data_IF_829638001229
#
_entry.id   IF_829638001229
#
_cell.length_a   1.000
_cell.length_b   1.000
_cell.length_c   1.000
_cell.angle_alpha   90.00
_cell.angle_beta   90.00
_cell.angle_gamma   90.00
#
_symmetry.space_group_name_H-M   'P 1'
#
loop_
_entity.id
_entity.type
_entity.pdbx_description
1 polymer ?
#
# COMPACT_ATOMS: atom_id res chain seq x y z
N UNK A 1 -3.93 -8.90 -1.84
CA UNK A 1 -5.55 -8.79 -1.80
C UNK A 1 -5.90 -8.92 -3.04
N UNK A 2 -5.16 -8.79 -4.25
CA UNK A 2 -5.85 -9.63 -5.59
C UNK A 2 -6.40 -10.34 -5.46
N UNK A 3 -5.40 -11.68 -4.91
CA UNK A 3 -6.12 -13.05 -5.16
C UNK A 3 -7.13 -13.16 -4.37
N UNK A 4 -7.63 -12.73 -3.27
CA UNK A 4 -8.69 -13.56 -2.74
C UNK A 4 -10.11 -13.04 -3.26
N UNK A 5 -10.30 -11.61 -3.82
CA UNK A 5 -11.00 -11.24 -4.87
C UNK A 5 -11.05 -12.11 -6.03
N UNK A 6 -10.21 -12.80 -6.50
CA UNK A 6 -10.39 -13.88 -7.64
C UNK A 6 -11.05 -15.59 -7.26
N UNK A 7 -10.74 -15.50 -6.04
CA UNK A 7 -11.02 -16.59 -5.54
C UNK A 7 -12.36 -16.94 -4.96
N UNK A 8 -13.05 -15.34 -4.77
CA UNK A 8 -14.81 -15.02 -4.27
C UNK A 8 -15.59 -14.86 -6.21
N UNK A 9 -14.91 -15.12 -7.29
CA UNK A 9 -15.87 -15.40 -8.57
C UNK A 9 -16.56 -16.13 -8.41
N UNK A 10 -17.63 -16.05 -8.65
CA UNK A 10 -18.75 -16.88 -9.04
C UNK A 10 -18.23 -18.49 -10.59
N UNK A 11 -17.49 -17.87 -10.94
CA UNK A 11 -16.80 -19.06 -12.15
C UNK A 11 -15.30 -18.49 -12.44
N UNK A 12 -14.93 -19.55 -13.02
CA UNK A 12 -13.50 -19.30 -13.35
C UNK A 12 -13.40 -18.14 -14.87
N UNK A 13 -14.59 -18.29 -15.96
CA UNK A 13 -14.56 -17.07 -16.77
C UNK A 13 -14.64 -15.51 -16.53
N UNK A 14 -15.41 -15.69 -15.24
CA UNK A 14 -15.71 -14.34 -14.48
C UNK A 14 -14.27 -14.07 -13.80
N UNK A 15 -13.39 -14.56 -13.44
CA UNK A 15 -12.29 -14.98 -12.70
C UNK A 15 -11.31 -14.13 -13.65
N UNK A 16 -10.91 -14.85 -14.61
CA UNK A 16 -10.14 -14.49 -16.39
C UNK A 16 -11.03 -13.09 -16.58
N UNK A 17 -12.46 -12.98 -17.04
CA UNK A 17 -12.56 -11.34 -17.73
C UNK A 17 -12.21 -10.09 -16.38
N UNK A 18 -12.48 -10.69 -15.43
CA UNK A 18 -12.20 -9.60 -13.93
C UNK A 18 -10.59 -9.17 -14.12
N UNK A 19 -10.25 -10.12 -13.87
CA UNK A 19 -8.20 -10.28 -14.32
C UNK A 19 -7.78 -9.45 -15.54
N UNK A 20 -8.22 -9.46 -16.35
CA UNK A 20 -8.12 -8.92 -17.73
C UNK A 20 -8.53 -7.22 -17.79
N UNK A 21 -9.86 -6.88 -17.66
CA UNK A 21 -9.99 -5.65 -17.26
C UNK A 21 -9.42 -5.31 -15.92
N UNK A 22 -9.18 -5.88 -14.84
CA UNK A 22 -8.10 -5.03 -14.28
C UNK A 22 -6.94 -4.75 -14.62
N UNK A 23 -6.29 -5.42 -15.58
CA UNK A 23 -5.21 -5.22 -16.32
C UNK A 23 -5.21 -3.92 -17.04
N UNK A 24 -6.10 -4.00 -18.06
CA UNK A 24 -6.51 -2.68 -18.64
C UNK A 24 -6.70 -1.68 -18.13
N UNK A 25 -7.21 -1.79 -16.68
CA UNK A 25 -7.23 -0.20 -15.79
C UNK A 25 -5.86 -0.03 -14.99
N UNK A 26 -4.85 -0.86 -15.11
CA UNK A 26 -3.79 -0.56 -14.34
C UNK A 26 -2.93 0.75 -15.38
N UNK A 27 -3.36 0.53 -16.86
CA UNK A 27 -2.71 1.51 -17.80
C UNK A 27 -3.39 2.99 -17.59
N UNK A 28 -4.57 2.84 -16.95
CA UNK A 28 -4.93 4.52 -16.63
C UNK A 28 -4.37 5.41 -15.38
N UNK A 29 -4.00 4.49 -14.74
CA UNK A 29 -2.62 5.36 -13.50
C UNK A 29 -1.28 6.04 -14.43
N UNK A 30 -0.91 5.72 -15.14
CA UNK A 30 0.25 6.44 -16.17
C UNK A 30 -0.44 7.76 -16.87
N UNK A 31 -2.06 8.02 -17.49
CA UNK A 31 -2.10 8.80 -17.92
C UNK A 31 -2.78 9.99 -16.75
N UNK A 32 -4.05 9.34 -15.81
CA UNK A 32 -4.12 10.07 -14.95
C UNK A 32 -3.47 10.79 -14.20
N UNK A 33 -2.50 9.79 -13.82
CA UNK A 33 -1.78 10.44 -12.20
C UNK A 33 0.08 11.26 -12.09
N UNK A 34 0.60 10.21 -13.50
CA UNK A 34 1.75 10.44 -14.10
C UNK A 34 1.75 11.96 -14.75
N UNK A 35 1.30 12.01 -15.82
CA UNK A 35 1.01 12.89 -16.68
C UNK A 35 0.16 14.55 -15.72
N UNK A 36 -0.72 15.02 -15.08
CA UNK A 36 -0.71 15.77 -14.11
C UNK A 36 0.39 16.20 -13.27
N UNK A 37 1.03 15.17 -12.10
CA UNK A 37 2.32 14.94 -11.73
C UNK A 37 3.46 16.52 -12.45
N UNK A 38 3.90 15.27 -13.34
CA UNK A 38 4.94 16.25 -14.67
C UNK A 38 3.82 17.98 -15.30
N UNK A 39 2.57 18.15 -15.83
CA UNK A 39 2.44 19.36 -15.63
C UNK A 39 2.70 20.30 -14.42
N UNK A 40 1.87 20.00 -13.30
CA UNK A 40 1.88 20.05 -12.03
C UNK A 40 4.14 20.73 -11.73
N UNK A 41 4.69 20.31 -12.10
CA UNK A 41 6.35 20.49 -11.78
C UNK A 41 6.35 21.44 -12.78
N UNK A 42 6.26 21.66 -14.23
CA UNK A 42 6.31 22.70 -14.82
C UNK A 42 5.41 24.11 -14.79
N UNK A 43 4.36 23.87 -14.01
CA UNK A 43 3.84 25.07 -14.14
C UNK A 43 3.75 25.99 -12.59
N UNK A 44 3.99 25.14 -12.01
CA UNK A 44 4.47 25.35 -9.96
C UNK A 44 5.82 25.35 -9.79
N UNK A 45 7.00 25.69 -9.80
CA UNK A 45 8.84 25.55 -10.56
C UNK A 45 8.86 26.03 -8.76
N UNK A 46 8.54 27.38 -8.38
CA UNK A 46 8.62 27.67 -7.11
C UNK A 46 8.29 26.81 -5.56
N UNK A 47 7.08 25.77 -6.23
CA UNK A 47 6.22 25.67 -5.22
C UNK A 47 6.65 23.66 -5.16
N UNK A 48 6.81 23.38 -6.05
CA UNK A 48 6.99 22.12 -6.46
C UNK A 48 8.26 21.47 -6.71
N UNK A 49 8.73 22.14 -7.77
CA UNK A 49 10.22 21.98 -8.55
C UNK A 49 11.32 22.49 -7.62
N UNK A 50 10.65 23.57 -6.52
CA UNK A 50 11.94 23.85 -5.35
C UNK A 50 13.19 24.63 -6.27
N UNK A 51 13.16 25.87 -6.98
CA UNK A 51 14.24 26.57 -7.29
C UNK A 51 14.98 27.59 -6.35
N UNK A 52 14.40 27.83 -4.82
CA UNK A 52 14.69 28.03 -3.53
C UNK A 52 14.96 27.30 -2.36
N UNK A 53 15.67 26.76 -2.14
CA UNK A 53 16.00 25.88 -1.12
C UNK A 53 15.36 26.26 0.48
N UNK A 54 15.10 27.79 0.86
CA UNK A 54 14.76 28.00 2.26
C UNK A 54 13.24 28.16 2.11
N UNK A 55 12.52 28.69 1.09
CA UNK A 55 11.47 28.24 1.15
C UNK A 55 10.68 26.94 1.03
N UNK A 56 11.14 25.83 0.00
CA UNK A 56 10.82 24.55 0.20
C UNK A 56 10.86 23.86 1.48
N UNK A 57 11.74 23.91 2.23
CA UNK A 57 11.55 23.72 3.77
C UNK A 57 10.91 24.10 4.18
N UNK A 58 10.52 25.34 4.59
CA UNK A 58 9.31 25.26 5.28
C UNK A 58 7.87 25.19 4.72
N UNK A 59 8.09 24.67 3.44
CA UNK A 59 6.34 24.25 3.14
C UNK A 59 6.41 22.57 2.61
N UNK A 60 7.36 22.22 2.75
CA UNK A 60 7.54 20.52 2.86
C UNK A 60 8.02 19.99 3.81
N UNK A 61 9.04 20.06 4.74
CA UNK A 61 10.54 19.39 5.51
C UNK A 61 11.28 18.90 4.30
N UNK A 62 11.70 19.37 3.12
CA UNK A 62 12.30 18.50 2.15
C UNK A 62 12.77 19.97 1.45
N UNK A 63 14.31 19.76 1.25
CA UNK A 63 15.13 20.73 0.06
C UNK A 63 15.66 20.48 -0.72
N UNK A 64 14.81 19.03 -1.66
CA UNK A 64 15.28 18.94 -2.51
C UNK A 64 13.61 19.06 -3.48
N UNK A 65 13.06 18.22 -3.04
CA UNK A 65 11.86 18.52 -4.22
C UNK A 65 10.21 18.62 -3.12
N UNK A 66 9.20 19.00 -3.63
CA UNK A 66 7.65 18.60 -3.00
C UNK A 66 7.16 18.27 -4.00
N UNK A 67 7.52 16.77 -4.01
CA UNK A 67 6.70 16.08 -5.53
C UNK A 67 5.04 15.66 -4.81
N UNK A 68 5.02 15.06 -3.52
CA UNK A 68 3.84 14.58 -2.92
C UNK A 68 2.57 15.40 -2.96
N UNK A 69 2.75 17.07 -2.90
CA UNK A 69 1.84 18.13 -3.19
C UNK A 69 1.48 18.04 -4.61
N UNK A 70 2.24 17.81 -5.51
CA UNK A 70 2.25 18.25 -6.77
C UNK A 70 0.29 18.22 -7.24
N UNK A 71 0.11 17.01 -7.32
CA UNK A 71 -1.40 16.92 -7.38
C UNK A 71 -2.71 17.37 -6.76
N UNK A 72 -2.63 17.24 -5.32
CA UNK A 72 -3.12 18.51 -4.67
C UNK A 72 -3.20 20.11 -5.23
N UNK A 73 -2.01 20.57 -5.33
CA UNK A 73 -1.35 21.74 -5.63
C UNK A 73 -2.13 22.09 -6.90
N UNK A 74 -2.10 21.20 -7.80
CA UNK A 74 -2.54 21.37 -9.24
C UNK A 74 -4.44 21.87 -9.26
N UNK A 75 -4.62 20.66 -8.61
CA UNK A 75 -6.53 20.71 -8.33
C UNK A 75 -7.08 22.17 -7.79
N UNK A 76 -5.88 22.42 -6.16
CA UNK A 76 -6.73 23.85 -5.46
C UNK A 76 -6.21 24.94 -6.77
N UNK A 77 -5.37 25.14 -7.62
CA UNK A 77 -5.17 26.58 -7.95
C UNK A 77 -5.93 26.32 -9.71
N UNK A 78 -5.78 25.06 -10.54
CA UNK A 78 -6.72 24.98 -11.54
C UNK A 78 -8.17 24.71 -11.97
N UNK A 79 -8.71 24.47 -10.93
CA UNK A 79 -10.44 23.93 -10.63
C UNK A 79 -10.97 24.69 -10.43
N UNK A 80 -12.47 25.27 -10.76
CA UNK A 80 -12.87 26.11 -10.42
C UNK A 80 -14.05 25.94 -9.37
N UNK A 81 -14.80 26.64 -8.94
CA UNK A 81 -15.57 26.71 -7.38
C UNK A 81 -16.24 25.72 -7.50
N UNK A 82 -16.49 24.60 -6.64
CA UNK A 82 -17.41 23.45 -6.51
C UNK A 82 -16.33 22.27 -7.05
N UNK A 83 -16.13 22.50 -8.70
CA UNK A 83 -15.30 20.97 -8.43
C UNK A 83 -13.87 20.23 -8.15
N UNK A 84 -13.63 21.63 -7.34
CA UNK A 84 -12.03 21.62 -6.49
C UNK A 84 -12.59 21.05 -5.30
N UNK A 85 -13.86 21.44 -4.33
CA UNK A 85 -14.37 20.38 -3.27
C UNK A 85 -14.39 19.13 -3.62
N UNK A 86 -15.37 18.84 -4.76
CA UNK A 86 -15.54 17.33 -5.14
C UNK A 86 -14.21 16.91 -5.59
N UNK A 87 -13.56 17.48 -5.91
CA UNK A 87 -12.18 16.66 -5.84
C UNK A 87 -11.42 16.03 -4.92
N UNK A 88 -11.30 17.28 -3.52
CA UNK A 88 -10.70 16.84 -2.15
C UNK A 88 -11.66 15.88 -1.73
N UNK A 89 -12.86 15.62 -2.12
CA UNK A 89 -13.80 15.05 -1.00
C UNK A 89 -13.24 13.32 -1.59
N UNK A 90 -13.03 13.19 -3.25
CA UNK A 90 -13.35 12.50 -4.07
C UNK A 90 -11.67 11.42 -3.32
N UNK A 91 -10.60 12.43 -3.53
CA UNK A 91 -9.18 11.78 -3.11
C UNK A 91 -9.52 11.61 -1.12
N UNK A 92 -10.38 12.31 -0.18
CA UNK A 92 -10.28 11.41 1.12
C UNK A 92 -11.09 10.34 1.08
N UNK A 93 -12.27 10.40 -0.06
CA UNK A 93 -12.83 9.03 0.37
C UNK A 93 -12.20 7.88 -0.44
N UNK A 94 -11.45 8.42 -1.21
CA UNK A 94 -10.44 7.08 -1.96
C UNK A 94 -9.65 6.49 -1.00
N UNK A 95 -8.97 7.48 0.20
CA UNK A 95 -7.38 7.13 0.84
C UNK A 95 -8.05 6.30 1.95
N UNK A 96 -9.64 6.84 2.45
CA UNK A 96 -10.21 6.07 3.52
C UNK A 96 -11.08 4.79 2.96
N UNK A 97 -10.89 4.19 1.56
CA UNK A 97 -11.19 3.25 1.07
C UNK A 97 -9.92 2.33 1.17
N UNK A 98 -9.12 2.60 0.72
CA UNK A 98 -7.32 2.07 0.80
C UNK A 98 -7.27 1.61 2.14
N UNK A 99 -7.19 2.69 2.97
CA UNK A 99 -6.90 2.14 4.94
C UNK A 99 -7.68 1.12 5.14
N UNK A 100 -8.90 1.38 4.47
CA UNK A 100 -10.26 0.24 5.20
C UNK A 100 -9.62 -1.06 4.84
N UNK A 101 -9.30 -1.08 3.43
CA UNK A 101 -9.05 -1.89 3.01
C UNK A 101 -7.99 -2.82 3.56
N UNK A 102 -6.65 -2.31 3.50
CA UNK A 102 -5.54 -2.66 4.20
C UNK A 102 -5.66 -3.40 5.66
N UNK A 103 -6.25 -2.40 6.16
CA UNK A 103 -6.41 -3.06 7.81
C UNK A 103 -7.45 -4.03 8.10
N UNK A 104 -8.59 -3.93 6.79
CA UNK A 104 -9.19 -5.42 7.14
C UNK A 104 -8.54 -6.45 6.65
N UNK A 105 -7.84 -6.48 5.49
CA UNK A 105 -7.53 -7.95 5.33
C UNK A 105 -5.90 -8.00 6.35
N UNK A 106 -5.27 -7.08 7.30
CA UNK A 106 -4.42 -7.63 7.71
C UNK A 106 -4.84 -7.77 9.14
N UNK A 107 -6.18 -7.41 9.90
CA UNK A 107 -7.21 -7.85 10.60
C UNK A 107 -7.47 -9.02 10.43
N UNK A 108 -7.83 -9.98 8.91
CA UNK A 108 -8.37 -11.04 8.84
C UNK A 108 -6.86 -12.39 8.56
N UNK A 109 -5.80 -12.13 8.49
CA UNK A 109 -4.33 -12.39 8.53
C UNK A 109 -4.49 -12.69 9.87
N UNK A 110 -4.26 -11.61 10.44
CA UNK A 110 -4.47 -12.12 12.29
C UNK A 110 -5.29 -12.83 12.93
N UNK A 111 -6.53 -12.44 12.44
CA UNK A 111 -7.52 -13.43 13.06
C UNK A 111 -7.90 -15.41 12.76
N UNK A 112 -7.24 -15.02 11.41
CA UNK A 112 -7.73 -16.40 10.50
C UNK A 112 -6.19 -17.31 10.82
N UNK A 113 -5.02 -16.73 10.67
CA UNK A 113 -3.83 -17.33 10.58
C UNK A 113 -2.86 -17.38 11.60
N UNK A 114 -3.00 -15.96 12.83
CA UNK A 114 -2.41 -16.06 13.95
C UNK A 114 -3.11 -16.36 15.26
N UNK A 115 -3.73 -15.73 15.68
CA UNK A 115 -4.74 -16.22 16.48
C UNK A 115 -4.99 -17.61 16.58
N UNK A 116 -5.37 -18.56 15.84
CA UNK A 116 -5.87 -19.82 16.52
C UNK A 116 -4.89 -20.67 16.50
N UNK A 117 -3.57 -20.11 15.79
CA UNK A 117 -2.14 -20.80 16.41
C UNK A 117 -1.34 -20.61 17.51
N UNK A 118 -1.48 -19.22 18.16
CA UNK A 118 -0.87 -18.79 19.23
C UNK A 118 -2.01 -19.20 20.37
N UNK A 119 -3.10 -19.23 20.53
CA UNK A 119 -4.31 -19.69 21.24
C UNK A 119 -4.26 -21.34 21.27
N UNK A 120 -3.44 -22.33 20.78
CA UNK A 120 -3.34 -23.80 20.56
C UNK A 120 -4.04 -24.52 21.71
N UNK A 121 -4.24 -23.91 22.84
CA UNK A 121 -4.93 -24.61 23.97
C UNK A 121 -6.15 -24.41 23.82
N UNK A 122 -6.53 -23.67 22.66
CA UNK A 122 -8.32 -23.33 22.63
C UNK A 122 -8.98 -23.23 20.92
N UNK A 123 -8.27 -23.93 20.09
CA UNK A 123 -8.68 -23.85 19.15
C UNK A 123 -9.56 -24.52 18.45
N UNK A 124 -10.68 -25.53 19.31
CA UNK A 124 -11.85 -25.87 19.14
C UNK A 124 -12.99 -25.30 19.97
N UNK A 125 -12.92 -24.29 20.80
CA UNK A 125 -13.90 -23.17 21.47
C UNK A 125 -13.50 -22.40 21.04
N UNK A 126 -13.42 -21.26 20.03
CA UNK A 126 -13.43 -20.46 19.51
C UNK A 126 -14.28 -19.50 18.82
N UNK A 127 -15.10 -19.01 19.33
CA UNK A 127 -16.75 -18.30 19.36
C UNK A 127 -16.15 -17.35 17.69
N UNK A 128 -16.90 -17.44 17.16
CA UNK A 128 -17.28 -16.16 15.86
C UNK A 128 -17.31 -14.69 16.89
N UNK A 129 -17.50 -14.70 17.18
CA UNK A 129 -17.96 -13.27 18.26
C UNK A 129 -16.62 -12.80 18.83
N UNK A 130 -15.74 -13.80 19.30
CA UNK A 130 -14.49 -13.62 19.43
C UNK A 130 -14.00 -13.13 18.63
N UNK A 131 -13.61 -13.73 16.95
CA UNK A 131 -12.78 -13.24 16.18
C UNK A 131 -13.09 -12.15 16.04
N UNK A 132 -14.05 -11.45 16.14
CA UNK A 132 -14.69 -10.51 15.00
C UNK A 132 -14.32 -9.26 16.23
N UNK A 133 -14.17 -9.54 17.51
CA UNK A 133 -13.42 -8.61 18.35
C UNK A 133 -12.33 -8.45 18.47
N UNK A 134 -11.80 -9.22 18.30
CA UNK A 134 -9.90 -9.48 18.79
C UNK A 134 -10.04 -8.69 17.26
N UNK A 135 -10.58 -9.08 15.91
CA UNK A 135 -10.28 -8.37 14.49
C UNK A 135 -10.10 -6.86 14.95
N UNK A 136 -11.44 -6.14 15.71
CA UNK A 136 -11.30 -5.03 15.45
C UNK A 136 -10.58 -4.11 16.54
N UNK A 137 -10.14 -5.20 17.60
CA UNK A 137 -9.16 -4.57 18.30
C UNK A 137 -7.61 -4.57 18.17
N UNK A 138 -7.17 -5.55 16.86
CA UNK A 138 -5.97 -5.14 16.00
C UNK A 138 -6.02 -4.14 14.92
N UNK A 139 -7.57 -3.86 14.58
CA UNK A 139 -7.60 -2.75 13.68
C UNK A 139 -6.93 -1.38 14.48
N UNK A 140 -7.15 -0.99 15.57
CA UNK A 140 -7.45 0.01 16.40
C UNK A 140 -6.01 -0.14 17.00
N UNK A 141 -5.45 -1.19 17.36
CA UNK A 141 -3.99 -1.07 17.67
C UNK A 141 -3.17 -0.95 16.53
N UNK A 142 -3.35 -1.26 15.24
CA UNK A 142 -2.28 -1.01 14.12
C UNK A 142 -2.79 0.67 13.53
N UNK A 143 -3.14 1.33 14.12
CA UNK A 143 -3.82 2.29 13.35
C UNK A 143 -2.77 2.88 14.86
N UNK A 144 -2.98 2.85 15.79
CA UNK A 144 -2.50 3.62 16.40
C UNK A 144 -0.64 3.29 16.79
N UNK A 145 -0.34 2.37 15.94
CA UNK A 145 1.30 1.81 15.86
C UNK A 145 1.54 2.89 14.42
N UNK A 146 0.22 2.80 13.14
CA UNK A 146 0.47 3.92 12.14
C UNK A 146 0.82 5.60 12.32
N UNK A 147 -0.35 5.74 13.25
CA UNK A 147 -0.03 6.93 14.02
C UNK A 147 1.33 7.65 14.28
N UNK A 148 1.87 6.37 15.28
CA UNK A 148 3.29 6.47 16.30
C UNK A 148 4.68 6.82 14.87
N UNK A 149 4.33 5.90 13.67
CA UNK A 149 5.31 6.18 12.56
C UNK A 149 5.16 7.19 11.79
N UNK A 150 3.93 7.95 11.64
CA UNK A 150 4.29 9.24 10.74
C UNK A 150 5.44 10.02 10.71
N UNK A 151 5.25 10.60 12.10
CA UNK A 151 6.92 11.55 12.37
C UNK A 151 7.89 10.41 11.67
N UNK A 152 8.63 9.41 12.30
CA UNK A 152 9.62 8.86 11.54
C UNK A 152 9.50 8.86 10.22
N UNK A 153 8.66 8.40 9.70
CA UNK A 153 8.27 8.59 7.59
C UNK A 153 9.10 10.02 7.48
N UNK A 154 8.24 10.98 8.41
CA UNK A 154 8.23 12.23 7.47
C UNK A 154 9.89 12.94 7.91
N UNK A 155 10.50 12.39 8.57
CA UNK A 155 11.68 12.91 9.05
C UNK A 155 12.93 12.38 8.16
N UNK A 156 13.04 10.73 8.19
CA UNK A 156 14.18 10.26 7.31
C UNK A 156 13.69 10.49 5.66
N UNK A 157 11.80 10.29 5.50
CA UNK A 157 12.05 10.33 3.68
C UNK A 157 11.56 11.51 2.90
N UNK A 158 11.15 12.58 3.83
CA UNK A 158 10.66 13.89 3.59
C UNK A 158 9.85 13.79 2.16
N UNK A 159 10.45 14.49 1.05
CA UNK A 159 9.66 14.24 0.01
C UNK A 159 9.76 13.13 -1.34
N UNK A 160 10.28 11.98 -0.85
CA UNK A 160 10.01 10.45 -1.65
C UNK A 160 9.27 9.72 -1.12
N UNK A 161 8.40 10.25 -0.47
CA UNK A 161 7.68 8.71 0.06
C UNK A 161 7.02 7.48 -1.02
N UNK A 162 6.67 7.73 -2.19
CA UNK A 162 6.82 7.13 -3.26
C UNK A 162 7.96 5.79 -2.91
N UNK A 163 9.15 6.54 -3.32
CA UNK A 163 10.45 5.57 -3.27
C UNK A 163 10.70 4.87 -2.19
N UNK A 164 10.62 4.99 -1.39
CA UNK A 164 10.43 4.57 0.20
C UNK A 164 9.56 3.44 -0.22
N UNK A 165 8.67 3.76 -0.07
CA UNK A 165 7.16 2.57 -0.40
C UNK A 165 7.55 1.66 -1.38
N UNK A 166 7.91 2.08 -2.77
CA UNK A 166 8.37 0.82 -3.69
C UNK A 166 10.31 0.46 -2.89
N UNK A 167 10.79 0.92 -2.37
CA UNK A 167 12.20 -0.03 -1.84
C UNK A 167 12.22 -0.88 -0.47
N UNK A 168 10.72 -0.34 0.18
CA UNK A 168 9.80 -1.51 1.20
C UNK A 168 9.57 -2.63 0.25
N UNK A 169 8.87 -2.57 -0.28
CA UNK A 169 7.94 -3.36 -1.50
C UNK A 169 8.71 -4.41 -2.18
N UNK A 170 10.45 -3.48 -2.30
CA UNK A 170 11.12 -4.58 -3.07
C UNK A 170 12.12 -5.52 -2.13
N UNK A 171 12.11 -5.18 -0.82
CA UNK A 171 12.74 -5.94 0.03
C UNK A 171 11.76 -7.58 -0.06
N UNK A 172 10.81 -7.11 0.15
CA UNK A 172 9.76 -8.16 0.68
C UNK A 172 8.91 -9.05 -0.68
N UNK A 173 9.31 -8.24 -1.89
CA UNK A 173 7.96 -9.12 -3.03
C UNK A 173 8.99 -10.04 -3.83
N UNK A 174 10.54 -9.76 -3.93
CA UNK A 174 11.08 -10.96 -4.70
C UNK A 174 11.52 -12.32 -3.66
N UNK A 175 11.73 -12.25 -2.30
CA UNK A 175 11.90 -13.88 -1.82
C UNK A 175 10.51 -14.49 -2.02
N UNK A 176 9.35 -13.72 -1.73
CA UNK A 176 7.76 -14.23 -1.61
C UNK A 176 7.49 -14.53 -3.31
N UNK A 177 7.62 -13.90 -4.39
CA UNK A 177 7.59 -14.45 -5.55
C UNK A 177 8.27 -16.12 -6.19
N UNK A 178 9.49 -15.67 -5.90
CA UNK A 178 10.65 -16.85 -5.77
C UNK A 178 9.88 -18.06 -5.41
N UNK A 179 9.62 -18.33 -4.43
CA UNK A 179 9.02 -19.40 -3.26
C UNK A 179 7.67 -19.56 -3.85
N UNK A 180 6.85 -18.78 -4.59
CA UNK A 180 5.63 -19.23 -5.14
C UNK A 180 5.61 -19.41 -6.23
N UNK A 181 6.73 -19.33 -7.22
CA UNK A 181 7.05 -19.91 -8.16
C UNK A 181 7.67 -21.16 -8.49
N UNK A 182 8.78 -21.56 -7.47
CA UNK A 182 9.40 -22.74 -7.34
C UNK A 182 8.41 -23.37 -7.08
N UNK A 183 7.31 -22.51 -6.06
CA UNK A 183 6.48 -24.11 -5.41
C UNK A 183 5.29 -24.48 -6.18
N UNK A 184 4.88 -23.80 -7.44
CA UNK A 184 4.10 -24.25 -8.32
C UNK A 184 4.83 -25.09 -9.68
N UNK A 185 6.21 -24.79 -10.12
CA UNK A 185 6.80 -25.41 -11.03
C UNK A 185 7.60 -26.33 -10.94
N UNK A 186 7.88 -26.60 -8.76
CA UNK A 186 9.05 -27.91 -8.61
C UNK A 186 8.41 -28.40 -7.63
N UNK A 187 7.67 -29.60 -8.60
CA UNK A 187 6.65 -30.26 -7.01
C UNK A 187 7.99 -31.10 -5.66
N UNK A 188 9.17 -30.87 -5.86
CA UNK A 188 9.77 -31.20 -5.03
C UNK A 188 10.10 -30.19 -3.82
N UNK A 189 9.28 -29.05 -3.71
CA UNK A 189 9.77 -28.35 -2.77
C UNK A 189 9.37 -28.62 -1.32
N UNK A 190 10.35 -28.72 -0.37
CA UNK A 190 9.97 -28.90 1.13
C UNK A 190 9.84 -27.36 1.89
N UNK A 191 9.67 -27.60 2.79
CA UNK A 191 8.82 -26.40 3.99
C UNK A 191 10.55 -25.94 4.60
N UNK A 192 11.02 -26.75 4.64
CA UNK A 192 12.38 -26.02 5.23
C UNK A 192 12.97 -25.32 4.37
N UNK A 193 13.50 -25.86 2.84
CA UNK A 193 13.60 -25.48 1.73
C UNK A 193 13.36 -23.92 1.40
N UNK A 194 11.81 -23.40 1.64
CA UNK A 194 11.13 -22.10 1.77
C UNK A 194 11.46 -21.52 2.33
N UNK A 195 11.10 -21.95 4.03
CA UNK A 195 11.79 -21.33 4.92
C UNK A 195 13.07 -20.40 4.68
N UNK A 196 14.19 -21.36 4.27
CA UNK A 196 15.87 -20.85 4.37
C UNK A 196 15.41 -19.98 3.12
N UNK A 197 14.77 -20.23 2.09
CA UNK A 197 15.05 -19.21 0.86
C UNK A 197 14.43 -18.08 0.66
N UNK A 198 13.44 -17.81 1.69
CA UNK A 198 12.81 -16.67 2.31
C UNK A 198 13.75 -15.95 3.65
N UNK A 199 14.01 -16.55 4.59
CA UNK A 199 15.17 -15.83 4.98
C UNK A 199 16.47 -15.61 3.95
N UNK A 200 17.08 -16.21 3.34
CA UNK A 200 18.32 -15.95 2.57
C UNK A 200 17.92 -15.08 1.56
N UNK A 201 16.68 -14.93 1.02
CA UNK A 201 15.96 -13.70 0.12
C UNK A 201 16.29 -12.49 1.12
N UNK A 202 15.47 -12.60 2.22
CA UNK A 202 15.38 -11.34 2.72
C UNK A 202 16.86 -10.48 3.48
N UNK A 203 17.68 -11.11 4.13
CA UNK A 203 19.05 -11.01 3.89
C UNK A 203 19.78 -10.60 2.85
N UNK A 204 19.63 -10.70 1.66
CA UNK A 204 19.98 -10.11 0.75
C UNK A 204 19.34 -9.41 -0.03
N UNK A 205 17.98 -8.89 0.42
CA UNK A 205 17.21 -7.59 0.11
C UNK A 205 17.60 -6.35 0.91
N UNK A 206 18.09 -6.90 1.97
CA UNK A 206 18.89 -5.65 2.83
C UNK A 206 20.17 -5.26 2.66
N UNK A 207 20.85 -6.11 2.14
CA UNK A 207 22.52 -5.81 1.91
C UNK A 207 22.30 -4.82 0.88
#
# INVERSE_FOLDING_TARGET
MMVQRVLAARNISHARGGTLLAGYFKILPFFMIIIPGMISRALFPNIVACNQPSTCQAICNSKQSCTNIAYPTLIVHILPLGFKGLMIAVILAALISGLTSVFNSASSIFTVDIYPNLCYLRRDQIKNQELMIVGRLFVVFMILISLLWIPVVVEMHGSEIYVYMEQVMGFFAPPIACVYLLAILWTRINELGAFCGLMVGFIFGLL
#
